data_IF_307153657268
#
_entry.id   IF_307153657268
#
_cell.length_a   1.000
_cell.length_b   1.000
_cell.length_c   1.000
_cell.angle_alpha   90.00
_cell.angle_beta   90.00
_cell.angle_gamma   90.00
#
_symmetry.space_group_name_H-M   'P 1'
#
loop_
_entity.id
_entity.type
_entity.pdbx_description
1 polymer ?
#
# COMPACT_ATOMS: atom_id res chain seq x y z
N UNK A 1 -9.00 22.75 -10.29
CA UNK A 1 -7.72 23.34 -9.90
C UNK A 1 -7.43 24.78 -10.06
N UNK A 2 -6.07 25.44 -9.67
CA UNK A 2 -5.32 26.63 -9.81
C UNK A 2 -5.65 26.77 -11.44
N UNK A 3 -5.18 25.98 -12.63
CA UNK A 3 -5.10 26.00 -13.14
C UNK A 3 -6.06 25.77 -14.61
N UNK A 4 -7.30 26.26 -13.81
CA UNK A 4 -8.57 26.72 -14.48
C UNK A 4 -9.15 27.82 -14.25
N UNK A 5 -8.30 28.34 -13.87
CA UNK A 5 -8.77 29.55 -13.44
C UNK A 5 -9.83 30.81 -14.79
N UNK A 6 -8.61 30.31 -15.62
CA UNK A 6 -8.89 31.17 -16.76
C UNK A 6 -10.39 31.31 -17.86
N UNK A 7 -10.52 29.36 -17.64
CA UNK A 7 -12.00 29.17 -18.42
C UNK A 7 -12.98 29.43 -17.15
N UNK A 8 -12.55 29.86 -16.34
CA UNK A 8 -14.16 29.88 -14.85
C UNK A 8 -13.68 31.21 -15.08
N UNK A 9 -13.23 32.45 -15.31
CA UNK A 9 -13.48 33.89 -15.54
C UNK A 9 -13.87 33.85 -16.63
N UNK A 10 -13.65 33.47 -17.79
CA UNK A 10 -14.44 32.89 -19.18
C UNK A 10 -15.93 33.35 -18.90
N UNK A 11 -16.28 31.94 -18.37
CA UNK A 11 -17.32 31.70 -17.93
C UNK A 11 -17.93 32.89 -17.32
N UNK A 12 -17.73 33.27 -16.12
CA UNK A 12 -18.35 34.51 -15.67
C UNK A 12 -18.52 35.53 -16.41
N UNK A 13 -17.76 36.35 -16.78
CA UNK A 13 -17.88 36.88 -17.84
C UNK A 13 -19.10 36.41 -18.80
N UNK A 14 -19.61 35.37 -19.33
CA UNK A 14 -19.81 34.79 -20.65
C UNK A 14 -21.42 35.06 -19.79
N UNK A 15 -21.93 34.39 -18.02
CA UNK A 15 -23.04 34.70 -18.19
C UNK A 15 -23.54 36.17 -17.91
N UNK A 16 -22.75 36.94 -17.21
CA UNK A 16 -22.74 38.47 -17.23
C UNK A 16 -22.96 39.23 -18.24
N UNK A 17 -22.55 38.44 -19.79
CA UNK A 17 -23.26 39.16 -21.30
C UNK A 17 -24.34 38.77 -21.36
N UNK A 18 -24.76 37.69 -21.40
CA UNK A 18 -26.13 36.67 -22.22
C UNK A 18 -26.86 36.59 -21.31
N UNK A 19 -26.79 36.22 -19.64
CA UNK A 19 -27.93 35.98 -19.17
C UNK A 19 -28.19 37.51 -17.95
N UNK A 20 -27.35 38.52 -17.88
CA UNK A 20 -27.16 39.40 -17.25
C UNK A 20 -26.97 38.79 -15.70
N UNK A 21 -26.69 37.97 -15.07
CA UNK A 21 -26.47 36.69 -14.04
C UNK A 21 -25.31 37.60 -13.23
N UNK A 22 -24.78 37.74 -12.16
CA UNK A 22 -23.58 37.97 -11.55
C UNK A 22 -23.18 36.68 -10.77
N UNK A 23 -22.31 35.68 -11.10
CA UNK A 23 -21.66 34.36 -10.40
C UNK A 23 -19.97 34.63 -10.02
N UNK A 24 -20.33 33.50 -9.20
CA UNK A 24 -18.57 33.73 -8.32
C UNK A 24 -18.04 32.54 -8.69
N UNK A 25 -16.51 32.87 -9.10
CA UNK A 25 -15.74 31.53 -9.27
C UNK A 25 -14.61 31.34 -8.32
N UNK A 26 -14.40 29.98 -7.33
CA UNK A 26 -13.41 29.66 -6.59
C UNK A 26 -13.00 28.62 -7.18
N UNK A 27 -11.14 28.80 -6.70
CA UNK A 27 -10.60 27.87 -7.49
C UNK A 27 -9.75 26.90 -6.07
N UNK A 28 -9.16 25.84 -6.32
CA UNK A 28 -8.52 25.34 -4.83
C UNK A 28 -7.30 24.80 -5.48
N UNK A 29 -5.76 24.70 -4.74
CA UNK A 29 -4.56 25.04 -4.99
C UNK A 29 -4.27 23.55 -5.70
N UNK A 30 -3.15 23.47 -6.55
CA UNK A 30 -2.78 22.07 -7.13
C UNK A 30 -2.12 21.09 -6.28
N UNK A 31 -2.43 20.26 -5.71
CA UNK A 31 -1.40 19.34 -4.66
C UNK A 31 -0.39 19.13 -4.60
N UNK A 32 0.86 19.67 -4.27
CA UNK A 32 2.57 19.06 -4.55
C UNK A 32 2.64 19.01 -3.08
N UNK A 33 3.90 17.65 -3.38
CA UNK A 33 4.74 17.40 -2.40
C UNK A 33 5.43 18.11 -1.58
N UNK A 34 5.82 18.08 -0.49
CA UNK A 34 7.25 19.47 -0.04
C UNK A 34 8.75 19.36 -1.09
N UNK A 35 8.53 18.01 -1.73
CA UNK A 35 9.99 17.74 -2.56
C UNK A 35 9.72 18.35 -3.64
N UNK A 36 8.64 18.86 -3.94
CA UNK A 36 8.25 19.09 -5.29
C UNK A 36 7.63 18.32 -6.56
N UNK A 37 7.65 17.23 -6.07
CA UNK A 37 6.62 15.85 -6.87
C UNK A 37 5.71 16.22 -6.86
N UNK A 38 4.76 15.64 -8.30
CA UNK A 38 3.24 16.16 -8.76
C UNK A 38 2.61 14.90 -7.28
N UNK A 39 1.50 15.40 -6.94
CA UNK A 39 0.60 14.57 -5.94
C UNK A 39 -0.31 13.18 -6.94
N UNK A 40 -0.44 12.54 -6.39
CA UNK A 40 -1.03 11.61 -7.59
C UNK A 40 -0.19 10.91 -8.43
N UNK A 41 1.29 10.73 -8.24
CA UNK A 41 2.14 9.63 -9.11
C UNK A 41 2.68 8.86 -8.36
N UNK A 42 2.49 7.32 -8.77
CA UNK A 42 3.20 6.26 -8.08
C UNK A 42 4.64 5.98 -8.20
N UNK A 43 5.25 5.06 -7.46
CA UNK A 43 6.74 5.41 -7.41
C UNK A 43 7.25 4.79 -8.46
N UNK A 44 6.33 4.70 -9.75
CA UNK A 44 6.14 3.88 -10.66
C UNK A 44 6.00 4.76 -11.76
N UNK A 45 5.52 6.09 -11.79
CA UNK A 45 5.50 7.47 -12.56
C UNK A 45 3.94 7.07 -13.64
N UNK A 46 3.58 5.91 -12.87
CA UNK A 46 1.52 5.92 -13.37
C UNK A 46 0.81 6.87 -12.50
N UNK A 47 -0.10 6.86 -12.65
CA UNK A 47 -1.59 7.69 -11.84
C UNK A 47 -1.48 6.32 -10.61
N UNK A 48 -2.47 6.98 -9.62
CA UNK A 48 -3.21 6.41 -8.68
C UNK A 48 -4.44 7.04 -9.27
N UNK A 49 -5.67 5.64 -9.45
CA UNK A 49 -6.31 5.78 -10.00
C UNK A 49 -7.87 5.11 -9.02
N UNK A 50 -8.71 5.91 -8.72
CA UNK A 50 -9.76 4.91 -7.96
C UNK A 50 -10.72 3.86 -8.39
N UNK A 51 -10.25 3.52 -9.38
CA UNK A 51 -11.07 2.34 -9.74
C UNK A 51 -9.91 1.21 -9.13
N UNK A 52 -10.67 0.31 -8.50
CA UNK A 52 -9.68 -0.86 -7.68
C UNK A 52 -9.65 -1.79 -8.90
N UNK A 53 -10.27 -2.05 -9.86
CA UNK A 53 -9.46 -2.66 -10.91
C UNK A 53 -7.52 -2.32 -11.49
N UNK A 54 -7.88 -0.95 -11.71
CA UNK A 54 -6.51 -0.34 -12.37
C UNK A 54 -5.37 0.61 -10.60
N UNK A 55 -5.88 0.59 -9.61
CA UNK A 55 -5.33 0.72 -8.24
C UNK A 55 -6.08 0.11 -7.54
N UNK A 56 -5.35 -1.16 -6.92
CA UNK A 56 -5.86 -1.85 -5.41
C UNK A 56 -5.89 -1.13 -4.29
N UNK A 57 -6.87 -1.61 -3.40
CA UNK A 57 -6.96 -0.57 -2.28
C UNK A 57 -6.29 -0.84 -1.49
N UNK A 58 -5.39 -1.90 -1.58
CA UNK A 58 -3.76 -1.79 -0.70
C UNK A 58 -3.11 -1.00 -1.23
N UNK A 59 -2.99 -0.48 -2.54
CA UNK A 59 -2.06 0.04 -3.32
C UNK A 59 -2.09 1.98 -3.08
N UNK A 60 -3.33 1.67 -2.99
CA UNK A 60 -4.09 3.36 -2.69
C UNK A 60 -3.64 3.51 -1.14
N UNK A 61 -4.01 2.52 -0.38
CA UNK A 61 -3.64 3.10 1.10
C UNK A 61 -2.28 2.88 1.40
N UNK A 62 -1.80 2.23 0.53
CA UNK A 62 -0.06 2.20 0.74
C UNK A 62 0.44 3.38 0.37
N UNK A 63 0.12 4.13 -1.03
CA UNK A 63 0.36 5.53 -0.97
C UNK A 63 0.18 6.44 0.07
N UNK A 64 -1.06 6.51 0.82
CA UNK A 64 -1.11 7.41 1.69
C UNK A 64 -0.24 7.13 2.81
N UNK A 65 0.00 6.38 3.37
CA UNK A 65 0.58 5.80 4.40
C UNK A 65 1.93 6.14 4.45
N UNK A 66 2.41 6.12 2.73
CA UNK A 66 4.01 6.81 2.45
C UNK A 66 4.01 7.99 2.94
N UNK A 67 3.14 8.92 2.75
CA UNK A 67 3.21 10.24 2.76
C UNK A 67 4.14 10.72 3.68
N UNK A 68 4.87 11.99 3.50
CA UNK A 68 6.02 12.31 4.25
C UNK A 68 5.59 13.00 5.46
N UNK A 69 6.17 13.20 6.61
CA UNK A 69 5.73 13.71 7.47
C UNK A 69 5.32 15.02 7.51
N UNK A 70 6.38 15.74 6.70
CA UNK A 70 6.63 17.20 5.91
C UNK A 70 4.68 17.18 5.33
N UNK A 71 4.48 16.78 4.43
CA UNK A 71 3.00 16.96 3.52
C UNK A 71 1.72 16.08 4.58
N UNK A 72 1.77 15.22 5.57
CA UNK A 72 0.71 14.21 6.03
C UNK A 72 -0.75 15.37 6.67
N UNK A 73 0.27 16.74 7.64
CA UNK A 73 -1.29 17.44 8.41
C UNK A 73 -1.85 18.10 7.12
N UNK A 74 -1.03 18.96 6.45
CA UNK A 74 -1.37 19.21 5.18
C UNK A 74 -2.43 18.68 4.20
N UNK A 75 -2.09 17.64 4.15
CA UNK A 75 -3.09 16.56 3.09
C UNK A 75 -4.13 16.32 3.73
N UNK A 76 -3.86 15.51 5.35
CA UNK A 76 -5.32 15.64 6.48
C UNK A 76 -5.87 17.03 6.06
N UNK A 77 -5.60 18.09 6.29
CA UNK A 77 -6.68 19.08 6.43
C UNK A 77 -7.52 19.33 5.10
N UNK A 78 -6.69 18.86 3.47
CA UNK A 78 -7.01 18.39 2.41
C UNK A 78 -7.68 17.93 2.39
N UNK A 79 -8.09 16.87 2.85
CA UNK A 79 -8.62 15.54 2.05
C UNK A 79 -9.72 14.88 3.10
N UNK A 80 -9.75 15.44 4.24
CA UNK A 80 -10.39 14.84 5.21
C UNK A 80 -11.36 16.06 5.99
N UNK A 81 -12.48 15.69 6.74
CA UNK A 81 -13.29 16.14 7.29
C UNK A 81 -12.99 16.35 9.03
N UNK A 82 -11.41 16.37 9.26
CA UNK A 82 -11.06 16.06 10.53
C UNK A 82 -11.27 17.68 11.32
N UNK A 83 -11.50 18.32 12.66
CA UNK A 83 -11.20 19.07 12.96
C UNK A 83 -10.00 19.76 13.14
N UNK A 84 -10.10 21.02 13.36
CA UNK A 84 -8.64 21.56 13.97
C UNK A 84 -8.03 20.98 15.25
N UNK A 85 -8.79 20.98 15.77
CA UNK A 85 -8.42 19.77 17.09
C UNK A 85 -7.70 18.66 17.19
N UNK A 86 -8.44 17.86 16.14
CA UNK A 86 -7.83 16.16 16.01
C UNK A 86 -6.24 16.31 14.71
N UNK A 87 -6.75 17.57 14.16
CA UNK A 87 -5.09 17.83 13.36
C UNK A 87 -4.26 18.59 14.17
N UNK A 88 -4.38 19.39 15.30
CA UNK A 88 -3.65 19.32 16.14
C UNK A 88 -2.74 18.06 16.84
N UNK A 89 -3.79 17.43 17.45
CA UNK A 89 -3.42 16.35 17.85
C UNK A 89 -2.46 15.16 16.79
N UNK A 90 -2.58 15.55 15.77
CA UNK A 90 -1.92 14.46 14.85
C UNK A 90 -0.58 15.14 14.52
N UNK A 91 -0.24 16.70 14.72
CA UNK A 91 0.89 17.19 14.74
C UNK A 91 1.84 17.07 15.69
N UNK A 92 0.92 16.86 16.69
CA UNK A 92 1.91 16.59 18.24
C UNK A 92 2.11 15.02 18.14
N UNK A 93 1.42 14.10 17.39
CA UNK A 93 1.79 12.82 17.53
C UNK A 93 3.20 12.57 16.37
N UNK A 94 2.96 13.33 15.13
CA UNK A 94 3.73 13.54 13.84
C UNK A 94 5.52 14.02 14.64
N UNK A 95 5.32 15.03 15.09
CA UNK A 95 7.09 15.42 15.95
C UNK A 95 7.25 14.72 17.04
N UNK A 96 6.47 13.96 18.18
CA UNK A 96 6.75 13.25 19.32
C UNK A 96 7.43 12.23 18.88
N UNK A 97 6.63 11.52 17.95
CA UNK A 97 6.33 9.90 17.56
C UNK A 97 6.46 9.49 16.13
N UNK A 98 7.00 10.53 15.45
CA UNK A 98 6.38 10.17 13.76
C UNK A 98 7.45 8.22 13.25
N UNK A 99 8.10 7.71 14.15
CA UNK A 99 8.03 6.09 14.38
C UNK A 99 7.40 5.35 13.41
N UNK A 100 5.60 5.55 14.99
CA UNK A 100 4.55 5.32 14.90
C UNK A 100 3.76 5.63 13.78
N UNK A 101 3.82 6.94 12.88
CA UNK A 101 2.96 6.84 11.57
C UNK A 101 1.55 7.36 11.99
N UNK A 102 1.25 7.95 13.03
CA UNK A 102 -0.04 7.74 13.36
C UNK A 102 -1.07 8.70 12.49
N UNK A 103 -0.57 10.17 11.71
CA UNK A 103 -0.86 10.84 10.98
C UNK A 103 -1.04 10.29 9.70
N UNK A 104 -0.45 9.57 9.01
CA UNK A 104 -0.45 8.58 7.72
C UNK A 104 -1.03 7.90 7.88
N UNK A 105 -1.55 7.04 8.83
CA UNK A 105 -2.43 5.65 8.92
C UNK A 105 -3.65 6.38 8.84
N UNK A 106 -4.45 7.02 9.59
CA UNK A 106 -5.26 7.75 9.75
C UNK A 106 -5.91 8.68 8.26
N UNK A 107 -4.79 9.13 7.70
CA UNK A 107 -4.99 9.58 6.51
C UNK A 107 -5.21 8.62 5.21
N UNK A 108 -4.23 7.62 5.23
CA UNK A 108 -4.69 6.11 4.34
C UNK A 108 -6.15 5.85 4.87
N UNK A 109 -6.26 5.47 6.01
CA UNK A 109 -7.73 4.50 6.18
C UNK A 109 -8.75 5.98 5.84
N UNK A 110 -9.02 7.64 5.93
CA UNK A 110 -9.80 7.93 5.66
C UNK A 110 -9.79 8.24 4.10
N UNK A 111 -8.93 8.23 3.32
CA UNK A 111 -8.74 8.31 2.00
C UNK A 111 -9.04 6.57 1.50
N UNK A 112 -9.01 5.55 1.88
CA UNK A 112 -9.46 4.24 1.62
C UNK A 112 -11.13 4.40 2.07
N UNK A 113 -11.97 4.58 2.98
CA UNK A 113 -12.85 4.38 3.32
C UNK A 113 -13.33 5.47 2.45
N UNK A 114 -13.15 6.61 2.17
CA UNK A 114 -14.11 7.51 1.00
C UNK A 114 -14.33 7.14 -0.35
N UNK A 115 -12.78 5.86 -1.08
CA UNK A 115 -13.10 5.77 -2.22
C UNK A 115 -13.62 4.06 -2.41
N UNK A 116 -13.03 3.65 -1.47
CA UNK A 116 -13.10 1.55 -1.36
C UNK A 116 -14.30 1.47 -0.12
N UNK A 117 -14.32 1.98 0.53
CA UNK A 117 -15.18 2.03 1.88
C UNK A 117 -14.86 1.31 3.15
N UNK A 118 -14.98 1.09 4.30
CA UNK A 118 -14.70 0.51 5.72
C UNK A 118 -14.38 -0.78 5.35
N UNK A 119 -15.08 -1.56 4.66
CA UNK A 119 -14.84 -2.66 4.91
C UNK A 119 -13.34 -2.84 3.94
N UNK A 120 -13.03 -2.56 2.78
CA UNK A 120 -11.98 -2.49 1.96
C UNK A 120 -11.17 -1.67 2.90
N UNK A 121 -10.88 -0.64 3.90
CA UNK A 121 -10.08 0.19 4.66
C UNK A 121 -9.75 -1.20 5.33
N UNK A 122 -10.41 -2.26 6.20
CA UNK A 122 -10.57 -2.98 7.83
C UNK A 122 -9.48 -3.81 6.73
N UNK A 123 -9.63 -4.64 5.89
CA UNK A 123 -9.29 -5.60 4.67
C UNK A 123 -7.89 -4.99 4.20
N UNK A 124 -7.35 -4.10 4.48
CA UNK A 124 -5.86 -3.38 4.31
C UNK A 124 -5.41 -3.23 4.95
N UNK A 125 -5.54 -2.66 6.32
CA UNK A 125 -4.85 -2.05 7.44
C UNK A 125 -4.62 -3.55 8.09
N UNK A 126 -5.46 -4.80 8.02
CA UNK A 126 -5.24 -6.00 8.59
C UNK A 126 -4.44 -6.84 7.55
N UNK A 127 -4.43 -6.57 6.10
CA UNK A 127 -3.03 -7.22 5.17
C UNK A 127 -1.57 -6.31 5.50
N UNK A 128 -2.01 -5.17 5.67
CA UNK A 128 -0.55 -4.46 5.85
C UNK A 128 0.09 -5.08 7.23
N UNK A 129 -0.72 -4.90 8.13
CA UNK A 129 -0.43 -5.77 9.84
C UNK A 129 0.48 -6.81 9.56
N UNK A 130 -0.62 -7.98 8.79
CA UNK A 130 -0.34 -9.74 8.69
C UNK A 130 1.10 -9.64 7.80
N UNK A 131 1.10 -8.46 6.97
CA UNK A 131 2.37 -8.93 6.13
C UNK A 131 3.41 -8.17 6.35
N UNK A 132 3.56 -7.49 7.67
CA UNK A 132 4.60 -7.37 8.47
C UNK A 132 4.91 -8.31 10.10
N UNK A 133 3.64 -9.10 10.25
CA UNK A 133 3.82 -10.08 11.65
C UNK A 133 3.29 -9.08 12.59
N UNK A 134 2.51 -8.48 12.23
CA UNK A 134 1.61 -8.16 13.42
C UNK A 134 0.02 -8.77 13.46
N UNK A 135 -0.33 -9.65 12.68
CA UNK A 135 -1.55 -10.16 12.56
C UNK A 135 -1.56 -11.40 11.80
N UNK A 136 -2.35 -12.41 11.92
CA UNK A 136 -2.30 -13.71 11.30
C UNK A 136 -2.47 -13.62 10.22
N UNK A 137 -2.04 -14.21 8.82
CA UNK A 137 -1.92 -13.93 7.40
C UNK A 137 -3.35 -15.17 6.98
N UNK A 138 -3.89 -15.92 7.92
CA UNK A 138 -4.70 -16.56 7.86
C UNK A 138 -5.95 -16.02 7.91
N UNK A 139 -5.98 -14.60 8.43
CA UNK A 139 -7.46 -13.89 8.48
C UNK A 139 -7.90 -13.14 7.38
N UNK A 140 -7.13 -13.25 6.69
CA UNK A 140 -6.58 -11.78 5.29
C UNK A 140 -7.49 -12.97 4.37
N UNK A 141 -8.83 -12.49 3.23
CA UNK A 141 -9.39 -13.04 2.54
C UNK A 141 -8.08 -13.31 1.43
N UNK A 142 -8.47 -14.18 0.07
CA UNK A 142 -7.33 -14.17 -0.95
C UNK A 142 -7.26 -13.24 -2.05
N UNK A 143 -8.76 -12.41 -1.90
CA UNK A 143 -7.83 -10.89 -2.76
C UNK A 143 -7.16 -10.50 -2.45
N UNK A 144 -7.27 -9.92 -0.97
CA UNK A 144 -6.98 -8.84 -0.16
C UNK A 144 -5.44 -9.62 -0.05
N UNK A 145 -5.14 -11.09 0.40
CA UNK A 145 -3.82 -11.39 0.22
C UNK A 145 -3.10 -11.18 -0.95
N UNK A 146 -3.71 -11.77 -2.45
CA UNK A 146 -2.74 -11.68 -3.67
C UNK A 146 -2.91 -9.93 -3.52
N UNK A 147 -3.68 -9.18 -3.81
CA UNK A 147 -3.49 -7.82 -4.44
C UNK A 147 -2.06 -7.36 -3.49
N UNK A 148 -2.00 -7.44 -2.16
CA UNK A 148 -0.73 -7.42 -1.25
C UNK A 148 0.49 -7.76 -1.51
N UNK A 149 0.41 -8.96 -2.19
CA UNK A 149 1.78 -9.43 -2.41
C UNK A 149 2.10 -9.03 -3.62
N UNK A 150 1.01 -8.89 -4.74
CA UNK A 150 1.56 -7.83 -5.86
C UNK A 150 1.84 -7.05 -6.03
N UNK A 151 1.60 -6.19 -4.71
CA UNK A 151 2.87 -5.07 -4.69
C UNK A 151 3.82 -5.21 -4.35
N UNK A 152 4.35 -6.07 -3.39
CA UNK A 152 5.52 -6.59 -3.29
C UNK A 152 6.32 -6.99 -4.25
N UNK A 153 6.39 -8.42 -4.35
CA UNK A 153 6.85 -8.87 -5.88
C UNK A 153 6.37 -10.74 -5.47
N UNK A 154 5.92 -10.67 -6.86
CA UNK A 154 5.03 -12.58 -6.68
C UNK A 154 5.64 -13.14 -7.05
N UNK A 155 6.56 -14.19 -7.23
CA UNK A 155 6.89 -15.37 -8.45
C UNK A 155 5.67 -16.43 -8.43
N UNK A 156 5.65 -16.84 -9.57
CA UNK A 156 4.90 -18.31 -9.90
C UNK A 156 5.31 -19.32 -9.30
N UNK A 157 5.00 -20.89 -8.63
CA UNK A 157 5.45 -22.02 -9.28
C UNK A 157 4.64 -22.64 -9.63
N UNK A 158 5.57 -23.32 -10.66
CA UNK A 158 4.82 -24.73 -11.33
C UNK A 158 4.68 -25.61 -11.00
N UNK A 159 3.58 -26.70 -11.34
CA UNK A 159 4.06 -28.02 -11.23
C UNK A 159 5.32 -29.00 -11.22
N UNK A 160 5.39 -29.46 -10.69
CA UNK A 160 6.86 -29.98 -10.56
C UNK A 160 7.81 -29.72 -10.36
N UNK A 161 8.22 -27.96 -10.24
CA UNK A 161 9.23 -27.40 -9.74
C UNK A 161 9.63 -27.69 -8.28
N UNK A 162 10.96 -27.10 -8.50
CA UNK A 162 11.46 -27.13 -6.53
C UNK A 162 11.18 -26.34 -5.92
N UNK A 163 10.34 -27.14 -4.84
CA UNK A 163 9.72 -26.17 -3.89
C UNK A 163 10.29 -25.82 -2.63
N UNK A 164 11.78 -26.47 -2.56
CA UNK A 164 12.14 -26.37 -1.16
C UNK A 164 12.64 -24.62 -1.10
N UNK A 165 12.37 -24.58 0.71
CA UNK A 165 13.16 -23.32 0.99
C UNK A 165 14.27 -22.25 0.44
N UNK A 166 15.34 -23.02 -0.49
CA UNK A 166 16.39 -22.61 -0.37
C UNK A 166 15.63 -22.01 -2.08
N UNK A 167 14.99 -22.78 -2.88
CA UNK A 167 14.72 -22.77 -4.16
C UNK A 167 13.53 -21.67 -3.98
N UNK A 168 12.69 -21.35 -3.29
CA UNK A 168 11.40 -20.32 -3.00
C UNK A 168 12.17 -18.92 -2.65
N UNK A 169 13.28 -18.89 -1.89
CA UNK A 169 14.04 -18.07 -1.44
C UNK A 169 14.79 -16.91 -3.09
N UNK A 170 15.08 -17.96 -3.89
CA UNK A 170 15.72 -17.77 -5.33
C UNK A 170 14.63 -17.12 -6.11
N UNK A 171 13.72 -18.01 -6.16
CA UNK A 171 12.29 -17.84 -7.26
C UNK A 171 11.77 -16.79 -6.85
N UNK A 172 11.44 -16.52 -5.84
CA UNK A 172 11.05 -14.73 -5.04
C UNK A 172 12.17 -13.40 -5.40
N UNK A 173 13.07 -13.50 -5.83
CA UNK A 173 14.40 -12.74 -5.84
C UNK A 173 14.66 -12.14 -4.53
N UNK A 174 14.49 -13.06 -3.57
CA UNK A 174 14.54 -12.32 -2.10
C UNK A 174 16.32 -12.76 -1.69
N UNK A 175 16.73 -14.20 -2.80
CA UNK A 175 18.16 -14.26 -2.61
C UNK A 175 18.86 -14.17 -3.91
N UNK A 176 19.74 -13.88 -4.41
CA UNK A 176 21.02 -13.93 -5.63
C UNK A 176 21.25 -15.60 -5.78
N UNK A 177 21.13 -16.52 -4.97
CA UNK A 177 21.55 -17.96 -5.09
C UNK A 177 21.13 -18.50 -3.96
N UNK A 178 21.34 -19.97 -4.28
CA UNK A 178 20.83 -21.00 -3.78
C UNK A 178 21.88 -21.30 -1.99
N UNK A 179 23.05 -20.35 -2.51
CA UNK A 179 24.08 -20.55 -1.31
C UNK A 179 23.80 -19.71 -0.19
N UNK A 180 23.35 -18.18 -0.91
CA UNK A 180 23.20 -17.47 -0.15
C UNK A 180 21.52 -17.64 0.77
N UNK A 181 20.53 -18.38 -0.01
CA UNK A 181 19.32 -18.57 0.56
C UNK A 181 20.21 -19.99 1.63
N UNK A 182 20.54 -20.80 1.33
CA UNK A 182 20.78 -21.87 2.77
C UNK A 182 21.50 -20.91 3.91
N UNK A 183 22.73 -20.10 3.20
CA UNK A 183 22.80 -18.91 4.70
C UNK A 183 21.42 -17.89 5.11
N UNK A 184 20.63 -17.83 4.37
CA UNK A 184 19.61 -16.74 5.45
C UNK A 184 19.02 -17.95 6.28
N UNK A 185 18.62 -19.49 5.81
CA UNK A 185 17.85 -20.52 6.51
C UNK A 185 18.57 -20.53 7.91
N UNK A 186 19.84 -20.94 7.78
CA UNK A 186 20.47 -21.01 8.89
C UNK A 186 21.36 -20.09 9.71
N UNK A 187 20.96 -18.90 9.37
CA UNK A 187 21.03 -17.34 10.44
C UNK A 187 19.60 -17.19 11.00
N UNK A 188 18.84 -17.94 9.92
CA UNK A 188 17.52 -17.69 11.13
C UNK A 188 16.85 -17.02 10.48
N UNK A 189 16.92 -15.75 9.51
CA UNK A 189 16.45 -14.98 8.14
C UNK A 189 15.25 -15.29 7.41
N UNK A 190 15.47 -16.39 7.49
CA UNK A 190 14.21 -17.08 6.82
C UNK A 190 12.58 -17.47 7.13
N UNK A 191 11.95 -16.91 6.41
CA UNK A 191 10.24 -17.43 7.23
C UNK A 191 8.95 -17.61 6.39
N UNK A 192 8.23 -18.22 6.69
CA UNK A 192 7.19 -18.55 5.35
C UNK A 192 5.65 -18.37 6.49
N UNK A 193 4.81 -17.39 5.72
CA UNK A 193 3.59 -16.87 6.81
C UNK A 193 4.15 -16.76 8.08
N UNK A 194 4.59 -16.24 8.48
CA UNK A 194 5.17 -15.20 9.65
C UNK A 194 5.92 -16.36 10.47
N UNK A 195 5.84 -17.71 9.79
CA UNK A 195 6.84 -18.68 11.07
C UNK A 195 8.35 -19.27 10.61
N UNK A 196 9.10 -19.04 11.37
CA UNK A 196 10.57 -19.30 11.28
C UNK A 196 10.69 -20.47 10.71
N UNK A 197 11.71 -20.70 9.58
CA UNK A 197 12.11 -21.88 8.71
C UNK A 197 13.39 -21.96 9.60
N UNK A 198 14.04 -23.17 10.05
CA UNK A 198 15.41 -23.28 10.66
C UNK A 198 15.78 -24.20 9.90
N UNK A 199 15.02 -25.08 9.26
CA UNK A 199 15.78 -26.27 8.48
C UNK A 199 15.80 -25.85 6.72
N UNK A 200 16.74 -25.84 6.65
CA UNK A 200 17.18 -26.02 4.96
C UNK A 200 16.33 -27.23 4.05
N UNK A 201 16.23 -28.14 4.76
CA UNK A 201 15.05 -29.16 3.70
C UNK A 201 13.71 -28.96 3.56
N UNK A 202 13.14 -28.00 4.50
CA UNK A 202 11.90 -27.58 4.55
C UNK A 202 11.12 -27.60 2.89
N UNK A 203 10.26 -27.61 2.36
CA UNK A 203 9.43 -27.83 1.60
C UNK A 203 7.92 -27.38 2.31
N UNK A 204 6.74 -26.68 1.36
CA UNK A 204 6.01 -26.34 2.02
C UNK A 204 4.95 -27.81 1.94
N UNK A 205 3.79 -28.53 2.89
CA UNK A 205 2.60 -29.00 2.78
C UNK A 205 1.88 -28.05 1.55
N UNK A 206 0.29 -28.89 2.07
CA UNK A 206 -0.68 -28.58 1.45
C UNK A 206 -1.33 -27.59 2.05
N UNK A 207 -1.22 -27.55 3.79
CA UNK A 207 -1.62 -26.98 4.71
C UNK A 207 -1.10 -25.50 5.12
N UNK A 208 0.29 -25.46 4.43
CA UNK A 208 1.10 -24.40 4.34
C UNK A 208 0.57 -23.12 3.74
N UNK A 209 -0.06 -23.72 2.56
CA UNK A 209 -0.62 -22.59 1.38
C UNK A 209 -2.28 -21.76 1.95
N UNK A 210 -1.82 -20.85 2.23
CA UNK A 210 -3.04 -19.90 2.71
C UNK A 210 -3.98 -19.75 1.16
N UNK A 211 -5.30 -20.10 1.65
CA UNK A 211 -6.47 -20.14 0.74
C UNK A 211 -5.93 -21.11 -0.22
N UNK A 212 -4.91 -22.60 0.03
CA UNK A 212 -4.76 -23.20 -0.94
C UNK A 212 -3.37 -23.11 -2.32
N UNK A 213 -3.38 -22.02 -2.33
CA UNK A 213 -2.40 -21.07 -3.52
C UNK A 213 -1.45 -20.18 -2.91
N UNK A 214 -1.07 -19.43 -1.89
CA UNK A 214 -0.16 -18.51 -1.59
C UNK A 214 0.73 -18.92 -0.39
N UNK A 215 1.93 -18.17 -0.43
CA UNK A 215 2.30 -18.78 0.65
C UNK A 215 3.67 -17.22 0.44
N UNK A 216 3.52 -16.66 2.08
CA UNK A 216 4.57 -15.69 2.13
C UNK A 216 5.69 -15.87 2.27
N UNK A 217 6.85 -15.57 1.59
CA UNK A 217 7.93 -15.53 1.64
C UNK A 217 8.94 -14.51 2.66
N UNK A 218 9.71 -14.24 3.78
CA UNK A 218 10.36 -13.38 3.78
C UNK A 218 11.65 -13.54 4.38
N UNK A 219 12.46 -12.61 3.59
CA UNK A 219 14.29 -12.60 4.69
C UNK A 219 14.37 -11.18 5.00
N UNK A 220 14.56 -11.84 6.41
CA UNK A 220 14.29 -10.94 7.34
C UNK A 220 13.28 -10.07 7.88
N UNK A 221 13.25 -9.02 7.66
CA UNK A 221 12.02 -8.19 9.29
C UNK A 221 11.48 -7.16 7.63
N UNK A 222 11.42 -7.28 6.58
CA UNK A 222 11.16 -5.58 5.75
C UNK A 222 11.46 -6.87 4.45
N UNK A 223 12.42 -7.55 3.94
CA UNK A 223 11.94 -8.29 2.72
C UNK A 223 11.05 -9.17 2.24
N UNK A 224 10.14 -8.96 1.46
CA UNK A 224 9.21 -10.05 1.47
C UNK A 224 8.43 -10.06 -0.03
N UNK A 225 8.14 -11.40 -0.29
CA UNK A 225 7.56 -11.74 -1.42
C UNK A 225 6.15 -13.20 -1.57
N UNK A 226 5.59 -12.92 -2.46
CA UNK A 226 4.62 -14.50 -3.05
C UNK A 226 5.08 -15.17 -3.37
N UNK A 227 4.86 -15.99 -3.48
CA UNK A 227 4.81 -17.32 -4.25
C UNK A 227 3.43 -17.48 -4.56
N UNK A 228 3.01 -17.58 -5.37
CA UNK A 228 1.78 -18.26 -6.22
C UNK A 228 1.83 -19.74 -6.71
N UNK A 229 1.44 -20.90 -5.97
CA UNK A 229 1.51 -22.37 -6.22
C UNK A 229 0.29 -22.27 -7.13
N UNK A 230 0.87 -22.57 -8.69
CA UNK A 230 0.36 -22.90 -9.82
C UNK A 230 -0.74 -24.53 -9.87
N UNK A 231 -2.24 -24.54 -9.57
CA UNK A 231 -2.74 -25.51 -9.67
C UNK A 231 -2.54 -26.74 -10.91
N UNK A 232 -2.38 -27.74 -11.39
CA UNK A 232 -2.66 -28.42 -12.46
C UNK A 232 -3.73 -27.96 -13.43
#
# INVERSE_FOLDING_TARGET
>A
GSDQWGNIIAGVELNRRIDAESVHGLTVPLVTSADGKKFGKSTGGGSLWLDQEMTSPYAWYQYFVNTGDADVIKYLRWFTFLTAEELAELETATAERPHAREAQRRLAAEMTTLVHGEANTRAVELASQALFGRAELQDLDEPTLGAALREASVAELAPGEPAGIVDLLVLSGLCESKGAARRTVKEGGASVNNQKISSEDWTPAPTDLLHGTWLVIRRGKRNFAGIKVLSN
#
